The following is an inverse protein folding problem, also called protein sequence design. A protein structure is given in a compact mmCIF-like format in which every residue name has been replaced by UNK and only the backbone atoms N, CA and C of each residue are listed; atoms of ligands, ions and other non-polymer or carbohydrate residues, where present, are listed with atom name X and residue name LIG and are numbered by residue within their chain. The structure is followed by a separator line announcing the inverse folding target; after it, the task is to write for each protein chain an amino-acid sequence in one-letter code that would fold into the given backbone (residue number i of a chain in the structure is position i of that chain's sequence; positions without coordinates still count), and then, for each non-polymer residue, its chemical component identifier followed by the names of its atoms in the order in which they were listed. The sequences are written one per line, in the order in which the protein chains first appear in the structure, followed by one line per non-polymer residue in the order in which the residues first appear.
data_IF_407291275334
#
_entry.id   IF_407291275334
#
_cell.length_a   1.000
_cell.length_b   1.000
_cell.length_c   1.000
_cell.angle_alpha   90.00
_cell.angle_beta   90.00
_cell.angle_gamma   90.00
#
_symmetry.space_group_name_H-M   'P 1'
#
loop_
_entity.id
_entity.type
_entity.pdbx_description
1 polymer ?
#
# COMPACT_ATOMS: atom_id res chain seq x y z
N UNK A 1 1.15 7.01 -17.11
CA UNK A 1 0.21 7.24 -15.79
C UNK A 1 0.36 6.18 -14.99
N UNK A 2 -0.97 5.10 -15.62
CA UNK A 2 -1.07 3.88 -15.22
C UNK A 2 0.44 2.76 -15.15
N UNK A 3 1.18 3.09 -15.72
CA UNK A 3 2.51 2.10 -15.89
C UNK A 3 3.31 2.67 -15.26
N UNK A 4 4.00 4.11 -14.66
CA UNK A 4 4.72 5.12 -14.05
C UNK A 4 4.00 4.41 -12.43
N UNK A 5 2.76 4.61 -12.23
CA UNK A 5 2.89 4.27 -10.79
C UNK A 5 2.46 2.84 -10.43
N UNK A 6 2.34 1.91 -11.79
CA UNK A 6 2.49 0.36 -11.08
C UNK A 6 4.05 0.33 -10.90
N UNK A 7 4.91 0.85 -11.67
CA UNK A 7 6.20 0.59 -11.63
C UNK A 7 6.81 0.77 -10.42
N UNK A 8 6.52 1.99 -9.85
CA UNK A 8 6.57 3.08 -8.42
C UNK A 8 5.66 2.04 -7.35
N UNK A 9 5.46 1.65 -7.53
CA UNK A 9 4.37 0.35 -5.99
C UNK A 9 5.70 -0.93 -6.06
N UNK A 10 5.10 -1.53 -7.68
CA UNK A 10 6.55 -3.10 -7.67
C UNK A 10 7.93 -2.64 -7.20
N UNK A 11 8.56 -1.30 -7.48
CA UNK A 11 10.14 -1.20 -7.62
C UNK A 11 9.94 -0.71 -5.90
N UNK A 12 9.67 -0.22 -5.67
CA UNK A 12 9.88 1.10 -4.67
C UNK A 12 8.89 0.96 -3.34
N UNK A 13 7.85 1.46 -3.59
CA UNK A 13 7.08 1.37 -2.29
C UNK A 13 6.06 0.25 -1.82
N UNK A 14 6.12 -1.03 -2.09
CA UNK A 14 5.75 -2.15 -1.78
C UNK A 14 7.00 -2.96 -0.89
N UNK A 15 8.29 -2.66 -1.44
CA UNK A 15 9.83 -3.25 -0.87
C UNK A 15 9.84 -2.15 0.83
N UNK A 16 9.36 -0.60 0.79
CA UNK A 16 9.48 -0.01 1.44
C UNK A 16 8.74 -0.25 2.63
N UNK A 17 7.57 -0.34 1.95
CA UNK A 17 6.28 -1.21 2.94
C UNK A 17 6.72 -2.25 4.04
N UNK A 18 7.07 -3.17 3.22
CA UNK A 18 8.00 -4.44 4.14
C UNK A 18 9.03 -4.16 5.02
N UNK A 19 10.01 -3.31 4.62
CA UNK A 19 11.35 -2.90 4.92
C UNK A 19 10.68 -2.00 6.62
N UNK A 20 9.52 -1.30 6.62
CA UNK A 20 9.13 -0.19 7.70
C UNK A 20 8.19 -1.37 8.67
N UNK A 21 7.79 -2.40 8.08
CA UNK A 21 7.21 -3.21 8.40
C UNK A 21 5.67 -2.89 8.77
N UNK A 22 5.15 -2.36 7.42
CA UNK A 22 3.64 -2.05 6.82
C UNK A 22 3.10 -3.46 6.55
N UNK A 23 2.31 -4.32 7.33
CA UNK A 23 1.91 -5.20 6.48
C UNK A 23 0.58 -5.04 5.63
N UNK A 24 1.26 -5.39 4.33
CA UNK A 24 0.65 -5.47 3.03
C UNK A 24 -0.26 -6.50 3.14
N UNK A 25 -1.64 -6.54 3.44
CA UNK A 25 -2.66 -7.54 3.15
C UNK A 25 -3.07 -8.03 2.04
N UNK A 26 -3.04 -6.81 1.09
CA UNK A 26 -3.98 -7.36 0.07
C UNK A 26 -3.72 -6.00 -1.22
N UNK A 27 -3.91 -6.28 -2.50
CA UNK A 27 -3.39 -5.53 -3.61
C UNK A 27 -3.91 -5.71 -4.94
N UNK A 28 -4.67 -4.66 -5.33
CA UNK A 28 -5.69 -4.95 -6.76
C UNK A 28 -5.11 -3.86 -7.34
N UNK A 29 -5.58 -4.13 -8.55
CA UNK A 29 -5.67 -2.81 -9.36
C UNK A 29 -7.15 -3.16 -10.17
N UNK A 30 -7.60 -1.94 -10.58
CA UNK A 30 -8.86 -1.82 -11.45
C UNK A 30 -8.17 -2.23 -12.87
N UNK A 31 -9.73 -3.05 -13.05
CA UNK A 31 -9.66 -3.63 -15.27
C UNK A 31 -9.17 -2.76 -16.14
N UNK A 32 -10.34 -1.63 -15.76
CA UNK A 32 -10.52 -0.96 -16.57
C UNK A 32 -9.82 0.40 -16.25
N UNK A 33 -9.22 1.00 -15.24
CA UNK A 33 -8.92 2.29 -15.11
C UNK A 33 -7.51 2.21 -14.05
N UNK A 34 -7.49 1.08 -14.08
CA UNK A 34 -5.94 0.76 -13.60
C UNK A 34 -5.26 1.75 -12.24
N UNK A 35 -6.61 1.76 -11.78
CA UNK A 35 -6.45 2.33 -10.59
C UNK A 35 -5.96 1.07 -8.88
N UNK A 36 -5.05 2.00 -8.56
CA UNK A 36 -4.52 0.62 -6.99
C UNK A 36 -5.37 0.71 -5.81
N UNK A 37 -5.79 -0.33 -5.63
CA UNK A 37 -6.26 -0.56 -4.25
C UNK A 37 -5.92 -1.44 -3.68
N UNK A 38 -5.28 -1.04 -2.37
CA UNK A 38 -4.65 -1.53 -1.43
C UNK A 38 -4.85 -1.95 0.29
N UNK A 39 -4.76 -2.65 0.53
CA UNK A 39 -5.16 -3.36 1.96
C UNK A 39 -4.03 -3.54 3.01
N UNK A 40 -3.57 -2.44 4.22
CA UNK A 40 -2.79 -2.65 5.31
C UNK A 40 -3.56 -3.10 6.31
N UNK A 41 -2.61 -3.91 7.45
CA UNK A 41 -3.13 -4.31 8.37
C UNK A 41 -2.09 -3.56 9.28
N UNK A 42 -3.08 -2.36 10.43
CA UNK A 42 -2.68 -1.91 11.35
C UNK A 42 -3.41 -2.56 12.62
N UNK A 43 -2.50 -2.34 14.43
CA UNK A 43 -2.81 -2.78 15.12
C UNK A 43 -3.96 -1.75 16.22
N UNK A 44 -4.63 -0.56 15.60
CA UNK A 44 -4.90 0.46 15.94
C UNK A 44 -5.08 1.58 14.87
N UNK A 45 -6.25 2.51 14.85
CA UNK A 45 -6.27 3.71 14.19
C UNK A 45 -4.87 4.60 14.27
N UNK A 46 -4.49 4.41 15.54
CA UNK A 46 -3.37 5.52 15.79
C UNK A 46 -2.02 5.07 15.14
N UNK A 47 -1.98 3.86 15.80
CA UNK A 47 -0.67 3.21 14.86
C UNK A 47 -0.73 3.35 13.23
N UNK A 48 -1.59 2.90 12.58
CA UNK A 48 -1.79 3.73 11.19
C UNK A 48 -1.36 5.34 10.78
N UNK A 49 -2.28 6.00 11.97
CA UNK A 49 -2.05 7.65 11.51
C UNK A 49 -0.25 7.55 11.84
N UNK A 50 0.25 7.39 12.57
CA UNK A 50 1.45 7.20 12.87
C UNK A 50 2.62 6.63 12.10
N UNK A 51 2.22 5.30 11.06
CA UNK A 51 2.98 4.72 10.30
C UNK A 51 2.76 5.29 9.25
N UNK A 52 2.27 6.10 8.56
CA UNK A 52 1.62 6.88 7.67
C UNK A 52 2.56 7.94 7.69
N UNK A 53 2.49 8.98 8.90
CA UNK A 53 3.27 9.95 9.05
C UNK A 53 4.80 9.74 8.82
N UNK A 54 5.36 8.50 9.39
CA UNK A 54 7.00 8.24 9.70
C UNK A 54 7.35 7.74 8.34
N UNK A 55 6.16 7.43 7.44
CA UNK A 55 6.92 6.17 6.44
C UNK A 55 7.12 7.70 4.85
N UNK A 56 5.95 8.73 5.22
CA UNK A 56 6.38 9.94 4.45
C UNK A 56 7.35 10.36 4.42
N UNK A 57 8.34 10.84 5.83
CA UNK A 57 9.27 11.39 6.12
C UNK A 57 10.79 10.85 5.95
N UNK A 58 10.77 9.43 5.61
CA UNK A 58 11.47 8.58 5.33
C UNK A 58 12.72 9.10 4.24
N UNK A 59 13.75 9.42 4.21
CA UNK A 59 14.77 9.50 2.89
C UNK A 59 14.75 8.97 2.14
N UNK A 60 14.30 7.33 1.90
CA UNK A 60 13.80 6.50 1.21
C UNK A 60 12.61 7.08 0.19
N UNK A 61 11.77 7.06 0.78
CA UNK A 61 10.67 7.74 0.13
C UNK A 61 10.18 9.27 -0.52
N UNK A 62 11.29 10.20 0.15
CA UNK A 62 11.41 11.28 -0.47
C UNK A 62 12.01 11.17 -1.75
N UNK A 63 13.23 10.19 -1.83
CA UNK A 63 13.90 10.46 -3.25
C UNK A 63 13.17 9.73 -4.07
N UNK A 64 12.28 8.06 -3.95
CA UNK A 64 11.20 7.56 -4.63
C UNK A 64 10.60 8.83 -4.90
N UNK A 65 9.78 9.77 -4.50
CA UNK A 65 8.70 10.69 -4.34
C UNK A 65 9.25 11.59 -5.40
N UNK A 66 10.97 12.42 -5.36
CA UNK A 66 11.41 13.29 -6.24
C UNK A 66 11.62 12.66 -7.41
N UNK A 67 11.76 11.24 -7.72
CA UNK A 67 12.55 10.80 -8.77
C UNK A 67 11.13 10.76 -9.42
N UNK A 68 9.71 9.90 -8.79
CA UNK A 68 8.64 9.85 -9.85
C UNK A 68 8.12 10.27 -10.27
N UNK A 69 7.71 11.85 -9.15
CA UNK A 69 7.24 12.64 -9.37
C UNK A 69 7.39 14.14 -10.09
N UNK A 70 8.54 14.05 -11.02
CA UNK A 70 9.40 15.13 -11.74
C UNK A 70 8.33 15.95 -12.74
N UNK A 71 7.56 15.42 -13.17
CA UNK A 71 6.44 15.54 -13.73
C UNK A 71 4.99 16.32 -13.36
N UNK A 72 5.17 16.32 -11.77
CA UNK A 72 3.96 16.68 -11.23
C UNK A 72 3.57 15.23 -10.66
N UNK A 73 2.33 15.75 -9.32
CA UNK A 73 2.10 14.28 -8.75
C UNK A 73 1.32 13.30 -9.32
N UNK A 74 2.32 11.86 -9.11
CA UNK A 74 1.60 10.99 -9.68
C UNK A 74 0.17 10.56 -9.71
N UNK A 75 -0.62 10.59 -8.56
CA UNK A 75 -2.17 10.36 -8.22
C UNK A 75 -2.55 11.57 -7.16
N UNK A 76 -3.55 11.75 -6.91
CA UNK A 76 -4.21 11.94 -5.47
C UNK A 76 -4.21 10.55 -4.98
N UNK A 77 -4.26 10.23 -3.43
CA UNK A 77 -4.43 9.20 -2.73
C UNK A 77 -6.07 9.87 -2.15
N UNK A 78 -6.82 8.60 -1.74
CA UNK A 78 -7.64 8.34 -0.55
C UNK A 78 -7.59 7.29 0.36
N UNK A 79 -7.33 7.41 1.53
CA UNK A 79 -7.02 6.38 2.66
C UNK A 79 -8.92 6.18 3.67
N UNK A 80 -8.65 5.01 3.66
CA UNK A 80 -10.34 5.15 4.54
C UNK A 80 -9.67 3.85 5.77
N UNK A 81 -10.12 3.83 6.79
CA UNK A 81 -9.66 3.31 8.27
C UNK A 81 -11.05 2.45 7.65
N UNK A 82 -11.02 0.79 8.47
CA UNK A 82 -11.80 -0.29 8.16
C UNK A 82 -11.48 -0.87 9.23
N UNK A 83 -12.40 -1.55 9.81
CA UNK A 83 -12.52 -2.23 11.31
C UNK A 83 -13.46 -3.74 10.83
N UNK A 84 -12.48 -5.13 11.11
CA UNK A 84 -13.42 -6.04 10.97
C UNK A 84 -14.39 -6.41 11.56
N UNK A 85 -15.86 -6.56 11.39
CA UNK A 85 -16.48 -6.77 11.99
C UNK A 85 -16.67 -8.34 13.23
N UNK A 86 -16.93 -8.01 14.07
CA UNK A 86 -16.50 -9.83 15.04
C UNK A 86 -17.48 -10.98 14.41
N UNK A 87 -18.02 -10.74 13.39
CA UNK A 87 -19.05 -11.69 12.40
C UNK A 87 -18.36 -12.65 12.14
N UNK A 88 -17.10 -12.03 11.07
CA UNK A 88 -16.15 -12.76 10.41
C UNK A 88 -15.17 -13.53 10.94
N UNK A 89 -15.39 -14.88 10.47
CA UNK A 89 -14.77 -15.68 10.90
C UNK A 89 -13.60 -15.92 10.19
N UNK A 90 -12.13 -16.42 10.70
CA UNK A 90 -10.95 -16.47 10.12
C UNK A 90 -10.70 -17.28 8.96
N UNK A 91 -12.12 -18.61 8.94
CA UNK A 91 -11.88 -19.50 7.87
C UNK A 91 -12.67 -19.14 6.85
N UNK A 92 -12.94 -18.19 6.91
CA UNK A 92 -14.09 -17.21 5.94
C UNK A 92 -13.05 -16.33 4.85
N UNK A 93 -12.37 -16.42 5.35
CA UNK A 93 -11.05 -15.68 4.79
C UNK A 93 -9.96 -16.06 4.16
N UNK A 94 -10.54 -16.11 2.64
CA UNK A 94 -9.35 -16.85 1.78
C UNK A 94 -7.99 -16.11 1.89
N UNK A 95 -7.02 -17.31 2.44
CA UNK A 95 -5.60 -17.17 2.72
C UNK A 95 -5.15 -16.35 0.64
N UNK A 96 -4.66 -15.08 1.20
CA UNK A 96 -4.31 -14.72 -0.06
C UNK A 96 -2.85 -14.70 -0.33
N UNK A 97 -2.70 -16.10 -0.50
CA UNK A 97 -1.32 -16.46 -0.96
C UNK A 97 -1.15 -16.29 -2.37
N UNK A 98 -0.46 -15.12 -2.52
CA UNK A 98 0.16 -15.23 -3.98
C UNK A 98 1.19 -15.74 -3.84
N UNK A 99 1.52 -16.62 -4.46
CA UNK A 99 1.67 -18.14 -4.67
C UNK A 99 3.56 -17.41 -4.51
N UNK A 100 3.89 -18.12 -3.57
CA UNK A 100 5.64 -18.15 -3.10
C UNK A 100 6.17 -17.91 -4.32
N UNK A 101 6.82 -16.34 -4.52
CA UNK A 101 7.61 -16.40 -5.82
C UNK A 101 8.58 -16.91 -5.44
N UNK A 102 9.14 -18.46 -6.19
CA UNK A 102 10.28 -19.14 -6.27
C UNK A 102 10.49 -18.72 -7.39
#
# INVERSE_FOLDING_TARGET
MKDKMRERFARDSLPLFKKMGIKLIDFWETLESGEIWYVVEWPDDKAASVGWQEFVQTPEWKEIAARTEKDGPLSTSRAIVLKRPPFVKAEWLTPINLMDDR
#
